data_IF_508479259831
#
_entry.id   IF_508479259831
#
_cell.length_a   1.000
_cell.length_b   1.000
_cell.length_c   1.000
_cell.angle_alpha   90.00
_cell.angle_beta   90.00
_cell.angle_gamma   90.00
#
_symmetry.space_group_name_H-M   'P 1'
#
loop_
_entity.id
_entity.type
_entity.pdbx_description
1 polymer ?
#
# COMPACT_ATOMS: atom_id res chain seq x y z
N UNK A 1 1.06 5.18 -31.49
CA UNK A 1 0.95 4.35 -30.92
C UNK A 1 1.06 5.12 -29.46
N UNK A 2 0.03 5.28 -28.63
CA UNK A 2 -0.59 5.69 -27.24
C UNK A 2 0.67 5.21 -26.60
N UNK A 3 0.97 5.88 -25.23
CA UNK A 3 1.50 5.32 -23.85
C UNK A 3 0.93 4.90 -22.76
N UNK A 4 -0.63 4.31 -23.40
CA UNK A 4 -1.57 3.29 -23.24
C UNK A 4 -0.92 2.00 -23.38
N UNK A 5 -0.19 1.26 -24.24
CA UNK A 5 -0.01 0.01 -24.07
C UNK A 5 1.12 -0.42 -23.12
N UNK A 6 2.19 0.57 -22.43
CA UNK A 6 3.53 0.03 -21.46
C UNK A 6 2.59 -0.47 -20.57
N UNK A 7 3.32 -1.76 -20.15
CA UNK A 7 2.91 -2.19 -18.51
C UNK A 7 3.17 -0.97 -17.30
N UNK A 8 2.32 -0.86 -16.68
CA UNK A 8 2.23 -0.02 -15.36
C UNK A 8 3.62 -0.55 -14.42
N UNK A 9 4.36 0.83 -13.94
CA UNK A 9 5.62 0.26 -13.06
C UNK A 9 4.89 0.26 -12.28
N UNK A 10 4.71 -1.05 -10.80
CA UNK A 10 4.28 -1.17 -9.91
C UNK A 10 5.03 -1.57 -8.80
N UNK A 11 4.69 -1.40 -7.25
CA UNK A 11 5.55 -1.87 -6.41
C UNK A 11 4.58 -2.61 -5.84
N UNK A 12 4.85 -3.92 -4.83
CA UNK A 12 3.80 -5.11 -4.33
C UNK A 12 3.49 -4.40 -3.26
N UNK A 13 2.82 -4.62 -1.93
CA UNK A 13 2.91 -4.31 -0.63
C UNK A 13 2.34 -5.56 -0.59
N UNK A 14 3.31 -6.60 0.64
CA UNK A 14 2.51 -8.06 0.79
C UNK A 14 2.92 -8.52 2.14
N UNK A 15 1.23 -8.63 2.91
CA UNK A 15 1.47 -8.96 4.27
C UNK A 15 2.26 -10.32 4.44
N UNK A 16 3.03 -11.43 5.42
CA UNK A 16 3.61 -12.44 5.40
C UNK A 16 2.38 -13.59 5.04
N UNK A 17 1.54 -13.57 5.19
CA UNK A 17 0.02 -14.38 4.74
C UNK A 17 -0.25 -14.21 3.36
N UNK A 18 0.36 -13.12 2.37
CA UNK A 18 -0.68 -12.97 1.30
C UNK A 18 -0.48 -14.30 0.51
N UNK A 19 -1.85 -14.45 -0.25
CA UNK A 19 -1.97 -15.00 -1.28
C UNK A 19 -1.30 -14.84 -2.36
N UNK A 20 -0.22 -15.64 -3.19
CA UNK A 20 0.31 -15.79 -4.41
C UNK A 20 -0.45 -15.29 -5.18
N UNK A 21 -1.72 -16.22 -5.77
CA UNK A 21 -2.73 -16.18 -6.45
C UNK A 21 -3.40 -14.66 -6.69
N UNK A 22 -3.54 -14.27 -5.82
CA UNK A 22 -4.72 -12.98 -5.49
C UNK A 22 -3.81 -11.85 -6.55
N UNK A 23 -2.18 -11.50 -5.68
CA UNK A 23 -1.37 -11.13 -6.53
C UNK A 23 -1.21 -11.13 -8.04
N UNK A 24 -0.94 -12.34 -8.06
CA UNK A 24 -0.87 -12.67 -9.90
C UNK A 24 -2.12 -12.09 -10.46
N UNK A 25 -3.29 -12.17 -9.93
CA UNK A 25 -4.66 -11.59 -10.53
C UNK A 25 -4.46 -10.71 -10.97
N UNK A 26 -4.32 -9.63 -9.92
CA UNK A 26 -4.03 -8.14 -10.02
C UNK A 26 -2.86 -7.77 -11.07
N UNK A 27 -2.07 -8.69 -10.57
CA UNK A 27 -0.69 -8.40 -12.10
C UNK A 27 -1.06 -8.50 -13.34
N UNK A 28 -1.76 -9.42 -13.70
CA UNK A 28 -3.00 -9.95 -14.98
C UNK A 28 -3.65 -8.82 -15.44
N UNK A 29 -4.53 -8.11 -14.35
CA UNK A 29 -5.95 -7.54 -14.62
C UNK A 29 -5.38 -6.06 -14.91
N UNK A 30 -4.45 -5.37 -14.28
CA UNK A 30 -3.85 -4.34 -14.49
C UNK A 30 -2.75 -4.38 -15.38
N UNK A 31 -2.21 -5.07 -16.15
CA UNK A 31 -1.13 -5.10 -16.49
C UNK A 31 0.51 -4.19 -16.42
N UNK A 32 0.56 -5.28 -14.94
CA UNK A 32 1.34 -4.40 -14.07
C UNK A 32 3.09 -5.08 -14.31
N UNK A 33 3.51 -4.07 -14.02
CA UNK A 33 5.40 -5.14 -13.89
C UNK A 33 5.88 -4.68 -12.67
N UNK A 34 5.87 -5.34 -11.78
CA UNK A 34 6.23 -5.04 -10.70
C UNK A 34 7.87 -4.73 -10.41
N UNK A 35 8.27 -4.20 -10.32
CA UNK A 35 9.65 -3.39 -10.19
C UNK A 35 10.11 -3.61 -8.33
N UNK A 36 9.36 -3.85 -7.59
CA UNK A 36 9.65 -4.04 -6.22
C UNK A 36 8.66 -4.59 -5.27
N UNK A 37 8.89 -5.17 -4.24
CA UNK A 37 7.88 -5.76 -3.64
C UNK A 37 8.47 -6.00 -1.77
N UNK A 38 7.54 -4.98 -1.33
CA UNK A 38 7.79 -4.50 0.69
C UNK A 38 6.79 -5.88 0.99
N UNK A 39 7.54 -6.77 2.00
CA UNK A 39 6.81 -7.58 2.61
C UNK A 39 6.59 -7.05 4.10
N UNK A 40 5.58 -7.16 4.97
CA UNK A 40 5.27 -6.16 6.11
C UNK A 40 4.20 -6.60 6.49
N UNK A 41 4.34 -7.07 7.92
CA UNK A 41 3.20 -7.06 8.91
C UNK A 41 2.65 -5.91 9.77
N UNK A 42 3.13 -4.82 9.60
CA UNK A 42 3.36 -3.63 10.29
C UNK A 42 1.80 -2.87 10.10
N UNK A 43 1.25 -2.05 10.67
CA UNK A 43 0.40 -1.24 11.27
C UNK A 43 0.15 -0.46 9.99
N UNK A 44 -0.84 -0.44 9.40
CA UNK A 44 -1.63 0.25 7.89
C UNK A 44 -0.65 1.68 7.64
N UNK A 45 -0.36 2.73 8.68
CA UNK A 45 0.37 3.69 8.46
C UNK A 45 1.29 3.63 8.24
N UNK A 46 2.46 3.02 8.79
CA UNK A 46 3.56 2.23 8.42
C UNK A 46 3.94 1.54 7.42
N UNK A 47 3.05 0.93 7.17
CA UNK A 47 2.79 0.27 5.65
C UNK A 47 2.67 0.56 4.32
N UNK A 48 1.84 2.13 4.35
CA UNK A 48 1.68 2.64 3.49
C UNK A 48 2.66 3.82 3.09
N UNK A 49 3.11 4.13 4.33
CA UNK A 49 4.79 5.11 4.32
C UNK A 49 6.05 4.40 3.22
N UNK A 50 6.12 3.11 3.81
CA UNK A 50 6.87 2.22 3.52
C UNK A 50 6.39 1.90 2.20
N UNK A 51 5.19 2.00 1.54
CA UNK A 51 5.07 1.71 0.09
C UNK A 51 5.45 3.12 -1.04
N UNK A 52 4.89 4.38 -0.44
CA UNK A 52 4.60 5.63 -0.86
C UNK A 52 6.37 5.43 -0.53
N UNK A 53 7.49 5.41 -0.13
CA UNK A 53 8.96 5.89 -0.30
C UNK A 53 9.06 4.78 -1.26
N UNK A 54 9.20 3.37 -1.32
CA UNK A 54 9.67 2.68 -2.37
C UNK A 54 9.03 2.89 -3.61
N UNK A 55 7.75 3.66 -3.59
CA UNK A 55 7.33 3.99 -5.35
C UNK A 55 7.59 5.41 -5.48
N UNK A 56 8.23 6.31 -4.72
CA UNK A 56 8.88 7.20 -5.13
C UNK A 56 10.23 6.34 -5.59
N UNK A 57 11.43 5.97 -4.25
CA UNK A 57 12.38 5.56 -5.06
C UNK A 57 12.47 4.97 -6.48
N UNK A 58 11.78 3.63 -6.52
CA UNK A 58 11.66 2.94 -8.18
C UNK A 58 10.55 3.55 -9.28
N UNK A 59 10.46 4.68 -9.30
CA UNK A 59 9.71 5.74 -10.28
C UNK A 59 8.43 4.52 -10.45
N UNK A 60 7.65 3.93 -9.42
CA UNK A 60 6.38 3.22 -9.60
C UNK A 60 5.28 4.11 -9.91
N UNK A 61 4.23 3.75 -10.68
CA UNK A 61 3.38 4.72 -11.19
C UNK A 61 1.92 4.02 -10.72
N UNK A 62 2.49 2.40 -9.66
CA UNK A 62 0.81 2.07 -8.92
C UNK A 62 2.03 1.16 -7.51
N UNK A 63 0.61 1.37 -6.61
CA UNK A 63 1.23 0.98 -5.28
C UNK A 63 0.32 -0.54 -5.36
N UNK A 64 0.40 -1.70 -5.55
CA UNK A 64 -0.76 -3.25 -5.05
C UNK A 64 -0.37 -3.54 -4.04
N UNK A 65 -1.48 -3.84 -3.51
CA UNK A 65 -1.90 -4.31 -1.91
C UNK A 65 -3.15 -4.99 -2.26
N UNK A 66 -2.60 -6.60 -2.18
CA UNK A 66 -3.87 -7.77 -2.71
C UNK A 66 -4.56 -8.07 -1.10
N UNK A 67 -4.06 -7.93 0.21
CA UNK A 67 -4.81 -8.14 1.40
C UNK A 67 -5.59 -6.98 1.66
N UNK A 68 -5.48 -5.59 0.42
CA UNK A 68 -6.68 -4.66 0.63
C UNK A 68 -8.54 -5.26 0.33
N UNK A 69 -8.01 -5.94 -0.48
CA UNK A 69 -9.81 -6.94 -1.20
C UNK A 69 -10.45 -7.14 -0.56
N UNK A 70 -10.22 -7.23 1.22
CA UNK A 70 -11.36 -7.97 2.16
C UNK A 70 -11.08 -6.56 3.11
N UNK A 71 -10.69 -6.00 3.02
CA UNK A 71 -11.72 -4.48 3.76
C UNK A 71 -13.38 -5.05 3.76
N UNK A 72 -13.39 -5.39 4.95
CA UNK A 72 -14.38 -5.99 5.58
C UNK A 72 -15.89 -5.22 5.19
N UNK A 73 -17.02 -5.89 5.14
CA UNK A 73 -18.13 -5.24 5.61
C UNK A 73 -18.52 -4.37 6.35
N UNK A 74 -18.49 -3.22 6.40
CA UNK A 74 -17.89 -1.97 7.39
C UNK A 74 -16.80 -1.82 8.18
N UNK A 75 -15.58 -1.87 7.01
CA UNK A 75 -14.27 -1.31 7.56
C UNK A 75 -14.61 0.69 7.29
N UNK A 76 -13.67 1.00 8.39
CA UNK A 76 -14.73 2.44 8.51
C UNK A 76 -14.17 3.04 7.11
N UNK A 77 -14.68 3.92 6.59
CA UNK A 77 -14.21 4.75 5.04
C UNK A 77 -13.19 5.38 5.71
N UNK A 78 -12.51 6.42 6.87
CA UNK A 78 -11.81 6.51 7.43
C UNK A 78 -10.06 6.09 7.36
N UNK A 79 -10.29 4.54 7.13
CA UNK A 79 -8.79 3.91 6.96
C UNK A 79 -8.52 4.40 5.65
N UNK A 80 -9.46 4.17 4.64
CA UNK A 80 -8.74 4.57 2.92
C UNK A 80 -9.05 6.02 2.75
N UNK A 81 -9.71 6.83 3.54
CA UNK A 81 -9.17 8.42 3.94
C UNK A 81 -7.80 8.54 3.96
N UNK A 82 -7.45 7.85 5.13
CA UNK A 82 -6.37 8.31 5.91
C UNK A 82 -5.33 7.62 5.17
N UNK A 83 -5.24 6.35 4.06
CA UNK A 83 -4.36 6.68 3.34
C UNK A 83 -4.32 7.41 2.11
N UNK A 84 -5.40 7.50 1.26
CA UNK A 84 -5.27 8.59 0.96
C UNK A 84 -4.43 9.61 1.28
N UNK A 85 -4.74 10.64 2.73
CA UNK A 85 -4.65 11.91 2.55
C UNK A 85 -2.62 11.33 3.24
N UNK A 86 -2.12 10.09 3.56
CA UNK A 86 -0.86 10.17 3.74
C UNK A 86 -0.86 10.27 2.06
N UNK A 87 -1.12 9.63 0.84
CA UNK A 87 -0.51 9.81 -0.51
C UNK A 87 -0.65 10.56 -0.84
N UNK A 88 -1.51 11.57 -0.60
CA UNK A 88 -1.49 13.08 -1.46
C UNK A 88 -0.94 13.93 -0.85
N UNK A 89 -0.26 13.58 0.46
CA UNK A 89 0.40 14.76 1.12
C UNK A 89 -0.65 15.83 1.52
N UNK A 90 -2.23 15.85 1.50
CA UNK A 90 -3.06 16.43 1.90
C UNK A 90 -3.30 17.07 3.52
N UNK A 91 -2.63 16.01 4.53
CA UNK A 91 -2.97 16.30 5.62
C UNK A 91 -1.50 16.27 6.22
N UNK A 92 -1.02 17.38 7.12
CA UNK A 92 0.26 17.77 7.79
C UNK A 92 0.60 16.71 8.53
N UNK A 93 1.19 15.69 8.44
CA UNK A 93 2.06 14.27 9.71
C UNK A 93 2.95 15.21 10.24
N UNK A 94 2.05 15.33 11.67
CA UNK A 94 3.39 15.60 12.45
C UNK A 94 3.83 13.98 13.16
N UNK A 95 5.13 13.84 12.63
CA UNK A 95 5.89 12.84 12.63
C UNK A 95 5.86 11.72 13.60
N UNK A 96 5.56 12.67 15.06
CA UNK A 96 5.29 12.20 16.51
C UNK A 96 4.00 11.53 16.69
N UNK A 97 2.93 12.21 16.00
CA UNK A 97 1.53 11.21 15.95
C UNK A 97 1.59 10.01 15.91
N UNK A 98 2.69 9.62 15.00
CA UNK A 98 2.16 8.01 14.13
C UNK A 98 2.92 6.78 15.34
N UNK A 99 3.85 7.56 16.69
CA UNK A 99 4.40 6.85 17.30
C UNK A 99 3.66 6.27 18.44
N UNK A 100 2.97 7.42 18.61
CA UNK A 100 1.83 7.53 19.88
C UNK A 100 0.43 6.54 19.73
N UNK A 101 0.14 6.09 18.58
CA UNK A 101 -1.21 5.10 18.47
C UNK A 101 -0.82 3.62 18.44
N UNK A 102 0.70 3.09 19.24
CA UNK A 102 0.45 1.70 19.23
C UNK A 102 0.32 1.39 20.91
N UNK A 103 -0.82 0.07 20.95
CA UNK A 103 -1.61 0.05 22.16
C UNK A 103 -0.49 -0.09 23.24
N UNK A 104 0.54 0.31 24.43
CA UNK A 104 0.88 -0.20 25.19
C UNK A 104 -0.09 -1.39 25.69
N UNK A 105 0.47 -2.76 25.54
CA UNK A 105 -0.08 -3.77 25.38
C UNK A 105 0.76 -4.07 26.96
N UNK A 106 0.08 -3.90 27.90
CA UNK A 106 0.34 -4.25 29.47
C UNK A 106 0.51 -5.81 29.76
N UNK A 107 1.08 -6.72 29.68
CA UNK A 107 2.05 -7.26 31.10
C UNK A 107 2.84 -8.43 30.89
#
# INVERSE_FOLDING_TARGET
MTETDKPKRAIALLHSDHDPAALEALIRKHRLQIVYTVHTDTVAVLAALIAVQYAVEDAAEAVVIPHLGTLEPGAPWWKVTRAADLITGTQEYSLWSAITEQPRGGQ
#
